data_IF_743997251232
#
_entry.id   IF_743997251232
#
_cell.length_a   1.000
_cell.length_b   1.000
_cell.length_c   1.000
_cell.angle_alpha   90.00
_cell.angle_beta   90.00
_cell.angle_gamma   90.00
#
_symmetry.space_group_name_H-M   'P 1'
#
loop_
_entity.id
_entity.type
_entity.pdbx_description
1 polymer ?
2 non-polymer ?
3 water ?
#
# COMPACT_ATOMS: atom_id res chain seq x y z
N UNK A 7 -7.15 -2.67 -16.08
CA UNK A 7 -7.33 -1.37 -15.47
C UNK A 7 -6.44 -0.78 -14.39
N UNK A 8 -5.76 0.34 -14.76
CA UNK A 8 -5.02 1.30 -13.92
C UNK A 8 -5.95 1.99 -12.94
N UNK A 9 -5.42 2.36 -11.78
CA UNK A 9 -6.14 3.19 -10.82
C UNK A 9 -6.19 4.60 -11.32
N UNK A 10 -7.23 5.35 -10.93
CA UNK A 10 -7.23 6.80 -11.13
C UNK A 10 -5.96 7.39 -10.56
N UNK A 11 -5.30 8.30 -11.28
CA UNK A 11 -3.99 8.82 -10.87
C UNK A 11 -3.99 9.39 -9.47
N UNK A 12 -5.04 10.13 -9.13
CA UNK A 12 -5.09 10.82 -7.84
C UNK A 12 -5.12 9.83 -6.70
N UNK A 13 -5.62 8.63 -6.98
CA UNK A 13 -5.66 7.55 -6.00
C UNK A 13 -4.30 6.85 -5.87
N UNK A 14 -3.71 6.49 -7.01
CA UNK A 14 -2.34 6.00 -7.04
C UNK A 14 -1.43 6.94 -6.29
N UNK A 15 -1.49 8.22 -6.66
CA UNK A 15 -0.65 9.22 -6.00
C UNK A 15 -0.80 9.19 -4.47
N UNK A 16 -2.02 9.22 -3.95
CA UNK A 16 -2.21 9.37 -2.51
C UNK A 16 -1.77 8.08 -1.83
N UNK A 17 -2.08 6.96 -2.46
CA UNK A 17 -1.69 5.67 -1.98
C UNK A 17 -0.17 5.54 -1.85
N UNK A 18 0.55 5.93 -2.90
CA UNK A 18 2.01 5.83 -2.92
C UNK A 18 2.60 6.69 -1.82
N UNK A 19 2.16 7.94 -1.74
CA UNK A 19 2.55 8.81 -0.65
C UNK A 19 2.28 8.18 0.74
N UNK A 20 1.09 7.62 0.95
CA UNK A 20 0.76 6.98 2.23
C UNK A 20 1.70 5.81 2.58
N UNK A 21 1.87 4.88 1.64
CA UNK A 21 2.74 3.74 1.81
C UNK A 21 4.12 4.23 2.17
N UNK A 22 4.56 5.34 1.58
CA UNK A 22 5.90 5.69 1.89
C UNK A 22 6.02 6.25 3.30
N UNK A 23 5.05 7.05 3.77
CA UNK A 23 5.00 7.41 5.18
C UNK A 23 5.12 6.18 6.11
N UNK A 24 4.38 5.11 5.82
CA UNK A 24 4.35 3.96 6.72
C UNK A 24 5.68 3.23 6.71
N UNK A 25 6.36 3.28 5.58
CA UNK A 25 7.63 2.63 5.45
C UNK A 25 8.57 3.32 6.41
N UNK A 26 8.56 4.65 6.39
CA UNK A 26 9.40 5.41 7.28
C UNK A 26 9.02 5.18 8.73
N UNK A 27 7.73 5.17 9.09
CA UNK A 27 7.44 4.93 10.53
C UNK A 27 8.00 3.58 10.98
N UNK A 28 7.85 2.58 10.13
CA UNK A 28 8.14 1.21 10.50
C UNK A 28 9.64 0.93 10.63
N UNK A 29 10.43 1.72 9.90
CA UNK A 29 11.87 1.64 9.96
C UNK A 29 12.28 1.98 11.38
N UNK A 30 11.81 3.12 11.86
CA UNK A 30 12.24 3.57 13.18
C UNK A 30 11.21 3.24 14.26
N UNK A 31 10.79 1.98 14.34
CA UNK A 31 9.80 1.57 15.35
C UNK A 31 9.97 0.10 15.79
N UNK A 32 9.64 -0.22 17.05
CA UNK A 32 10.00 -1.54 17.62
C UNK A 32 9.28 -2.66 16.92
N UNK A 33 8.04 -2.40 16.52
CA UNK A 33 7.23 -3.45 15.94
C UNK A 33 7.68 -3.75 14.51
N UNK A 34 8.53 -2.88 13.95
CA UNK A 34 8.94 -2.98 12.55
C UNK A 34 7.69 -2.88 11.65
N UNK A 35 6.66 -2.22 12.15
CA UNK A 35 5.41 -2.21 11.44
C UNK A 35 4.75 -0.86 11.65
N UNK A 36 4.00 -0.42 10.64
CA UNK A 36 3.25 0.82 10.73
C UNK A 36 1.93 0.68 9.95
N UNK A 37 0.95 1.47 10.32
CA UNK A 37 -0.34 1.40 9.70
C UNK A 37 -1.03 2.73 9.84
N UNK A 38 -1.94 3.02 8.91
CA UNK A 38 -2.68 4.27 8.90
C UNK A 38 -3.96 4.08 8.08
N UNK A 39 -5.02 4.79 8.43
CA UNK A 39 -6.14 4.86 7.51
C UNK A 39 -6.00 6.08 6.60
N UNK A 40 -6.21 5.85 5.31
CA UNK A 40 -6.13 6.88 4.30
C UNK A 40 -7.45 7.01 3.52
N UNK A 41 -7.90 8.23 3.23
CA UNK A 41 -9.00 8.41 2.28
C UNK A 41 -8.42 8.56 0.88
N UNK A 42 -8.83 7.67 0.00
CA UNK A 42 -8.50 7.85 -1.41
C UNK A 42 -9.69 8.58 -2.03
N UNK A 43 -9.42 9.56 -2.91
CA UNK A 43 -10.48 10.45 -3.40
C UNK A 43 -11.68 9.67 -3.90
N UNK A 44 -11.47 8.67 -4.75
CA UNK A 44 -12.56 7.90 -5.32
C UNK A 44 -12.72 6.58 -4.59
N UNK A 45 -11.60 5.97 -4.22
CA UNK A 45 -11.68 4.63 -3.66
C UNK A 45 -12.14 4.54 -2.20
N UNK A 46 -12.26 5.67 -1.52
CA UNK A 46 -12.78 5.67 -0.16
C UNK A 46 -11.75 5.45 0.92
N UNK A 47 -12.20 5.00 2.09
CA UNK A 47 -11.27 4.73 3.19
C UNK A 47 -10.59 3.38 3.04
N UNK A 48 -9.27 3.44 3.15
CA UNK A 48 -8.39 2.34 2.90
C UNK A 48 -7.40 2.24 4.12
N UNK A 49 -7.07 1.03 4.56
CA UNK A 49 -6.04 0.86 5.58
C UNK A 49 -4.75 0.41 4.95
N UNK A 50 -3.64 1.08 5.26
CA UNK A 50 -2.33 0.65 4.80
C UNK A 50 -1.55 0.03 5.95
N UNK A 51 -1.07 -1.19 5.79
CA UNK A 51 -0.21 -1.82 6.79
C UNK A 51 1.09 -2.25 6.13
N UNK A 52 2.23 -1.96 6.77
CA UNK A 52 3.47 -2.46 6.24
C UNK A 52 4.17 -3.21 7.38
N UNK A 53 4.96 -4.20 7.00
CA UNK A 53 5.73 -4.98 7.96
C UNK A 53 7.07 -5.18 7.34
N UNK A 54 8.04 -4.65 8.05
CA UNK A 54 9.39 -4.63 7.63
C UNK A 54 10.14 -5.83 8.20
N UNK A 55 10.39 -6.82 7.36
CA UNK A 55 11.05 -8.07 7.76
C UNK A 55 12.43 -8.14 7.08
N UNK A 56 13.21 -9.20 7.29
CA UNK A 56 14.57 -9.08 6.82
C UNK A 56 14.77 -9.37 5.33
N UNK A 57 14.21 -10.46 4.83
CA UNK A 57 14.30 -10.69 3.39
C UNK A 57 13.22 -10.03 2.53
N UNK A 58 12.40 -9.15 3.10
CA UNK A 58 11.24 -8.58 2.39
C UNK A 58 10.49 -7.48 3.13
N UNK A 59 9.80 -6.62 2.38
CA UNK A 59 8.93 -5.65 2.97
C UNK A 59 7.52 -5.94 2.51
N UNK A 60 6.65 -6.24 3.47
CA UNK A 60 5.26 -6.61 3.21
C UNK A 60 4.34 -5.42 3.31
N UNK A 61 3.48 -5.25 2.29
CA UNK A 61 2.50 -4.15 2.23
C UNK A 61 1.14 -4.76 1.98
N UNK A 62 0.21 -4.47 2.87
CA UNK A 62 -1.17 -4.92 2.74
C UNK A 62 -2.14 -3.73 2.73
N UNK A 63 -3.01 -3.71 1.72
CA UNK A 63 -4.03 -2.69 1.60
C UNK A 63 -5.39 -3.33 1.88
N UNK A 64 -6.14 -2.70 2.76
CA UNK A 64 -7.45 -3.17 3.15
C UNK A 64 -8.44 -2.12 2.69
N UNK A 65 -9.51 -2.59 2.04
CA UNK A 65 -10.47 -1.69 1.42
C UNK A 65 -11.87 -2.31 1.29
N UNK A 66 -12.83 -1.48 0.91
CA UNK A 66 -14.18 -1.95 0.60
C UNK A 66 -14.11 -2.95 -0.56
N UNK A 67 -15.20 -3.73 -0.74
CA UNK A 67 -15.16 -4.82 -1.73
C UNK A 67 -14.91 -4.32 -3.16
N UNK A 68 -15.59 -3.24 -3.53
CA UNK A 68 -15.42 -2.64 -4.83
C UNK A 68 -14.10 -1.93 -5.04
N UNK A 69 -13.64 -1.19 -4.04
CA UNK A 69 -12.30 -0.61 -4.10
C UNK A 69 -11.28 -1.75 -4.25
N UNK A 70 -11.52 -2.86 -3.56
CA UNK A 70 -10.62 -4.00 -3.70
C UNK A 70 -10.51 -4.43 -5.15
N UNK A 71 -11.67 -4.57 -5.81
CA UNK A 71 -11.67 -5.06 -7.17
C UNK A 71 -10.82 -4.16 -8.05
N UNK A 72 -10.89 -2.86 -7.80
CA UNK A 72 -10.09 -1.93 -8.56
C UNK A 72 -8.61 -2.13 -8.25
N UNK A 73 -8.29 -2.42 -6.99
CA UNK A 73 -6.88 -2.62 -6.64
C UNK A 73 -6.32 -3.88 -7.31
N UNK A 74 -7.09 -4.97 -7.27
CA UNK A 74 -6.66 -6.24 -7.86
C UNK A 74 -6.53 -6.13 -9.36
N UNK A 75 -7.44 -5.38 -9.99
CA UNK A 75 -7.33 -5.16 -11.43
C UNK A 75 -6.07 -4.38 -11.74
N UNK A 76 -5.64 -3.57 -10.78
CA UNK A 76 -4.44 -2.75 -10.95
C UNK A 76 -3.23 -3.30 -10.15
N UNK A 77 -3.31 -4.54 -9.68
CA UNK A 77 -2.23 -5.14 -8.87
C UNK A 77 -0.82 -5.05 -9.50
N UNK A 78 -0.70 -5.41 -10.78
CA UNK A 78 0.57 -5.30 -11.47
C UNK A 78 1.21 -3.91 -11.47
N UNK A 79 0.42 -2.89 -11.78
CA UNK A 79 0.91 -1.50 -11.73
C UNK A 79 1.27 -1.10 -10.29
N UNK A 80 0.48 -1.58 -9.35
CA UNK A 80 0.67 -1.13 -7.99
C UNK A 80 1.99 -1.73 -7.41
N UNK A 81 2.14 -3.05 -7.48
CA UNK A 81 3.38 -3.73 -7.10
C UNK A 81 4.61 -3.01 -7.63
N UNK A 82 4.53 -2.66 -8.90
CA UNK A 82 5.67 -2.20 -9.65
C UNK A 82 6.10 -0.82 -9.21
N UNK A 83 5.14 0.04 -8.89
CA UNK A 83 5.44 1.36 -8.37
C UNK A 83 5.85 1.33 -6.91
N UNK A 84 5.29 0.41 -6.15
CA UNK A 84 5.67 0.31 -4.76
C UNK A 84 7.13 -0.21 -4.73
N UNK A 85 7.46 -1.20 -5.57
CA UNK A 85 8.81 -1.77 -5.58
C UNK A 85 9.84 -0.69 -5.87
N UNK A 86 9.50 0.22 -6.78
CA UNK A 86 10.46 1.26 -7.20
C UNK A 86 10.62 2.30 -6.12
N UNK A 87 9.59 2.39 -5.29
CA UNK A 87 9.54 3.23 -4.10
C UNK A 87 10.50 2.75 -2.99
N UNK A 88 10.75 1.44 -2.96
CA UNK A 88 11.57 0.81 -1.91
C UNK A 88 12.52 -0.23 -2.50
N UNK A 89 13.57 0.22 -3.19
CA UNK A 89 14.43 -0.72 -3.92
C UNK A 89 15.29 -1.59 -3.00
N UNK A 90 15.32 -1.28 -1.72
CA UNK A 90 16.23 -1.98 -0.79
C UNK A 90 15.90 -3.45 -0.57
N UNK A 91 14.63 -3.81 -0.69
CA UNK A 91 14.19 -5.20 -0.53
C UNK A 91 13.05 -5.54 -1.47
N UNK A 92 12.87 -6.84 -1.76
CA UNK A 92 11.67 -7.28 -2.48
C UNK A 92 10.41 -6.84 -1.75
N UNK A 93 9.43 -6.33 -2.50
CA UNK A 93 8.16 -5.94 -1.93
C UNK A 93 7.16 -7.08 -2.10
N UNK A 94 6.35 -7.35 -1.09
CA UNK A 94 5.29 -8.32 -1.21
C UNK A 94 3.98 -7.60 -0.93
N UNK A 95 3.12 -7.56 -1.95
CA UNK A 95 1.87 -6.82 -1.95
C UNK A 95 0.69 -7.74 -1.77
N UNK A 96 -0.15 -7.44 -0.79
CA UNK A 96 -1.36 -8.21 -0.57
C UNK A 96 -2.59 -7.29 -0.32
N UNK A 97 -3.79 -7.85 -0.52
CA UNK A 97 -5.05 -7.13 -0.31
C UNK A 97 -5.96 -7.82 0.71
N UNK A 98 -6.70 -7.02 1.46
CA UNK A 98 -7.50 -7.49 2.58
C UNK A 98 -8.85 -6.78 2.52
N UNK A 99 -9.88 -7.35 3.15
CA UNK A 99 -11.16 -6.67 3.22
C UNK A 99 -11.29 -5.86 4.51
N UNK A 100 -11.96 -4.71 4.41
CA UNK A 100 -11.93 -3.72 5.49
C UNK A 100 -12.24 -4.30 6.87
X LIG B 1 -3.63 -12.12 -2.55
X LIG B 1 -2.61 -11.15 -2.60
X LIG B 1 -4.74 -11.40 -1.81
X LIG B 1 -4.10 -10.18 -1.50
X LIG B 1 -5.99 -11.20 -2.69
X LIG B 1 -7.14 -11.72 -2.05
X LIG C 1 12.53 1.25 5.70
X LIG C 1 13.85 0.77 5.53
X LIG C 1 11.79 0.19 6.51
X LIG C 1 10.54 0.60 6.97
X LIG C 1 11.59 -0.96 5.54
X LIG C 1 12.91 -1.55 5.44
#
# INVERSE_FOLDING_TARGET
GSHMGSRPLPLADLARLLDAVQGRIQVASAAESHAARLQVRLPQLGAVEVQVLHGHGQLQIEISASPGSLALLQQARGELLERLQRLHPEQPVQLTFNQQQDSGQRSRQRRYLHEEWQAE
GOL C1 O1 C2 O2 C3 O3
GOL C1 O1 C2 O2 C3 O3
#
